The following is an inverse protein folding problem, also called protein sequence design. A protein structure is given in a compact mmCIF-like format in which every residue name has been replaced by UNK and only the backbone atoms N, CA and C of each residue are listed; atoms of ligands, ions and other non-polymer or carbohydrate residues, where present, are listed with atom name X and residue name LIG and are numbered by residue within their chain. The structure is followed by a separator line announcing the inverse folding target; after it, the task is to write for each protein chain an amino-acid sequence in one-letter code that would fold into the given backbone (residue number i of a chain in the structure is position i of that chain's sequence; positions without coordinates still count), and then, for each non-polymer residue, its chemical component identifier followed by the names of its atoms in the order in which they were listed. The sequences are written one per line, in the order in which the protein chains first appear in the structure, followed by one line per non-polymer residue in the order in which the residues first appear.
data_IF_813731802454
#
_entry.id   IF_813731802454
#
_cell.length_a   1.000
_cell.length_b   1.000
_cell.length_c   1.000
_cell.angle_alpha   90.00
_cell.angle_beta   90.00
_cell.angle_gamma   90.00
#
_symmetry.space_group_name_H-M   'P 1'
#
loop_
_entity.id
_entity.type
_entity.pdbx_description
1 polymer ?
#
# COMPACT_ATOMS: atom_id res chain seq x y z
N UNK A 1 14.81 0.12 -10.78
CA UNK A 1 13.06 0.20 -10.19
C UNK A 1 12.85 1.24 -11.68
N UNK A 2 11.58 0.92 -12.07
CA UNK A 2 10.52 1.82 -12.47
C UNK A 2 9.83 2.69 -11.89
N UNK A 3 9.87 3.72 -12.14
CA UNK A 3 8.96 4.81 -11.32
C UNK A 3 7.57 4.85 -11.50
N UNK A 4 6.74 4.38 -10.78
CA UNK A 4 5.28 4.43 -10.37
C UNK A 4 4.80 4.80 -10.08
N UNK A 5 3.34 5.70 -10.22
CA UNK A 5 2.28 6.13 -9.62
C UNK A 5 1.13 5.47 -8.91
N UNK A 6 1.33 5.54 -7.43
CA UNK A 6 0.01 4.80 -6.64
C UNK A 6 -1.05 5.97 -6.22
N UNK A 7 -2.57 5.31 -6.26
CA UNK A 7 -3.26 6.38 -5.68
C UNK A 7 -4.01 5.62 -4.93
N UNK A 8 -4.87 6.19 -4.33
CA UNK A 8 -6.08 6.03 -2.99
C UNK A 8 -6.59 7.48 -2.92
N UNK A 9 -7.96 6.81 -3.49
CA UNK A 9 -9.34 7.60 -3.35
C UNK A 9 -9.99 6.56 -1.94
N UNK A 10 -10.25 7.50 -0.92
CA UNK A 10 -10.95 7.28 0.34
C UNK A 10 -12.21 7.98 0.49
N UNK A 11 -13.41 7.10 0.04
CA UNK A 11 -14.48 7.74 0.04
C UNK A 11 -15.44 7.09 1.35
N UNK A 12 -16.06 7.65 1.81
CA UNK A 12 -17.53 7.66 2.92
C UNK A 12 -17.71 6.14 2.45
N UNK A 13 -18.23 5.59 1.50
CA UNK A 13 -18.38 4.55 1.35
C UNK A 13 -17.91 3.16 0.06
N UNK A 14 -16.32 4.03 -0.29
CA UNK A 14 -15.40 2.97 -1.01
C UNK A 14 -14.31 3.48 -0.94
N UNK A 15 -13.31 2.57 -1.43
CA UNK A 15 -11.77 3.04 -1.59
C UNK A 15 -11.37 2.25 -3.26
N UNK A 16 -11.29 3.44 -3.68
CA UNK A 16 -10.12 3.15 -5.14
C UNK A 16 -8.69 3.18 -5.10
N UNK A 17 -7.81 2.27 -5.23
CA UNK A 17 -6.76 2.02 -5.87
C UNK A 17 -6.49 2.07 -6.93
N UNK A 18 -5.59 2.72 -7.54
CA UNK A 18 -5.21 2.79 -8.68
C UNK A 18 -3.04 2.60 -8.68
N UNK A 19 -2.77 2.13 -9.92
CA UNK A 19 -1.74 2.00 -10.74
C UNK A 19 -1.35 2.55 -11.67
N UNK A 20 -0.28 3.73 -11.79
CA UNK A 20 -0.12 4.79 -13.28
C UNK A 20 -0.93 5.08 -13.77
N UNK A 21 -2.21 5.29 -13.07
CA UNK A 21 -3.43 5.78 -13.65
C UNK A 21 -4.51 4.96 -13.62
N UNK A 22 -4.74 4.08 -13.83
CA UNK A 22 -5.72 2.81 -14.19
C UNK A 22 -5.80 1.93 -12.59
N UNK A 23 -7.54 1.76 -12.26
CA UNK A 23 -8.11 1.26 -11.16
C UNK A 23 -7.54 0.01 -11.24
N UNK A 24 -7.60 -0.71 -10.38
CA UNK A 24 -6.83 -2.22 -9.95
C UNK A 24 -7.78 -2.69 -9.22
N UNK A 25 -8.36 -1.99 -8.51
CA UNK A 25 -8.85 -2.68 -7.35
C UNK A 25 -9.99 -1.39 -6.58
N UNK A 26 -11.09 -1.91 -5.95
CA UNK A 26 -12.58 -0.89 -5.69
C UNK A 26 -12.75 -2.20 -4.33
N UNK A 27 -13.07 -1.31 -3.14
CA UNK A 27 -13.85 -2.04 -2.33
C UNK A 27 -14.83 -1.22 -2.02
N UNK A 28 -16.11 -1.69 -1.82
CA UNK A 28 -17.41 -1.19 -0.40
C UNK A 28 -16.60 -1.12 0.55
N UNK A 29 -15.91 -1.65 1.13
CA UNK A 29 -15.66 -1.25 2.46
C UNK A 29 -14.66 -0.89 3.37
N UNK A 30 -15.21 1.01 3.48
CA UNK A 30 -14.26 1.76 3.72
C UNK A 30 -14.21 2.35 5.07
N UNK A 31 -13.01 2.02 5.91
CA UNK A 31 -13.19 2.28 6.95
C UNK A 31 -12.75 3.63 7.66
N UNK A 32 -13.65 4.30 8.77
CA UNK A 32 -14.37 5.53 9.06
C UNK A 32 -13.45 6.43 9.65
N UNK A 33 -12.11 5.84 10.16
CA UNK A 33 -11.46 6.92 11.02
C UNK A 33 -10.77 7.92 10.18
N UNK A 34 -9.60 8.63 10.63
CA UNK A 34 -8.76 9.08 9.65
C UNK A 34 -8.01 8.70 9.08
N UNK A 35 -7.42 8.84 7.94
CA UNK A 35 -6.22 8.38 7.00
C UNK A 35 -5.28 9.51 7.48
N UNK A 36 -4.20 8.42 7.75
CA UNK A 36 -2.96 8.55 7.96
C UNK A 36 -1.73 7.89 6.98
N UNK A 37 -0.55 8.33 6.61
CA UNK A 37 0.40 7.89 5.45
C UNK A 37 1.50 7.42 6.45
N UNK A 38 2.37 6.13 6.52
CA UNK A 38 2.80 5.70 6.79
C UNK A 38 4.47 4.80 5.42
N UNK A 39 5.34 5.69 5.85
CA UNK A 39 6.21 4.78 4.77
C UNK A 39 7.26 4.17 5.51
N UNK A 40 7.66 3.12 5.37
CA UNK A 40 8.82 2.72 6.04
C UNK A 40 9.36 1.64 4.64
N UNK A 41 10.68 0.83 5.05
CA UNK A 41 11.36 -0.33 4.40
C UNK A 41 11.21 -0.81 5.57
N UNK A 42 10.83 -2.59 5.31
CA UNK A 42 11.22 -3.61 6.40
C UNK A 42 11.66 -4.51 5.59
N UNK A 43 12.20 -5.53 6.31
CA UNK A 43 12.58 -6.92 5.44
C UNK A 43 11.75 -8.14 6.34
N UNK A 44 10.85 -7.81 7.17
CA UNK A 44 9.51 -8.32 7.46
C UNK A 44 8.15 -9.00 6.54
N UNK A 45 8.06 -10.11 6.52
CA UNK A 45 6.58 -10.50 5.86
C UNK A 45 5.99 -11.53 6.39
N UNK A 46 4.79 -11.54 6.13
CA UNK A 46 4.10 -11.95 6.70
C UNK A 46 2.57 -12.23 5.76
N UNK A 47 2.19 -13.61 5.50
CA UNK A 47 0.94 -13.97 4.64
C UNK A 47 0.10 -14.68 5.73
N UNK A 48 -1.66 -14.67 4.77
CA UNK A 48 -2.62 -14.92 5.37
C UNK A 48 -3.43 -15.41 4.15
N UNK A 49 -3.96 -16.22 4.41
CA UNK A 49 -4.64 -16.70 2.99
C UNK A 49 -6.10 -17.30 3.53
N UNK A 50 -6.81 -17.21 3.06
CA UNK A 50 -8.34 -17.70 3.39
C UNK A 50 -8.60 -18.88 3.33
N UNK A 51 -7.63 -19.84 2.99
CA UNK A 51 -7.54 -21.37 3.46
C UNK A 51 -6.83 -21.42 5.26
N UNK A 52 -6.77 -20.01 5.89
CA UNK A 52 -6.33 -20.75 6.85
C UNK A 52 -5.05 -20.55 6.92
N UNK A 53 -4.25 -20.89 5.84
CA UNK A 53 -2.21 -20.81 6.29
C UNK A 53 -1.61 -19.14 6.94
N UNK A 54 -0.96 -19.67 7.69
CA UNK A 54 -0.77 -18.68 7.85
C UNK A 54 1.30 -18.79 7.73
N UNK A 55 2.05 -17.63 7.28
CA UNK A 55 3.45 -17.46 7.28
C UNK A 55 4.13 -16.41 7.66
N UNK A 56 5.53 -16.22 8.40
CA UNK A 56 5.83 -15.01 8.63
C UNK A 56 7.08 -14.87 8.34
N UNK A 57 8.01 -14.30 8.17
CA UNK A 57 9.64 -13.95 8.10
C UNK A 57 10.71 -12.86 7.80
N UNK A 58 11.71 -13.16 7.70
CA UNK A 58 12.76 -12.47 7.11
C UNK A 58 12.82 -12.49 5.70
N UNK A 59 13.16 -11.63 5.05
CA UNK A 59 14.36 -11.82 3.95
C UNK A 59 15.53 -11.33 3.97
N UNK A 60 16.22 -12.32 2.96
CA UNK A 60 17.76 -11.60 3.28
C UNK A 60 17.83 -10.09 2.58
N UNK A 61 19.11 -9.89 2.95
CA UNK A 61 18.97 -8.38 2.70
C UNK A 61 20.51 -8.26 2.34
N UNK A 62 21.08 -8.45 1.54
CA UNK A 62 22.76 -8.68 0.89
C UNK A 62 23.30 -7.38 0.97
N UNK A 63 22.60 -6.27 1.08
CA UNK A 63 22.86 -4.92 0.73
C UNK A 63 22.25 -3.64 1.15
N UNK A 64 22.60 -2.99 0.91
CA UNK A 64 21.90 -1.19 1.39
C UNK A 64 20.78 -1.25 0.62
N UNK A 65 19.76 -0.81 1.00
CA UNK A 65 18.03 -0.99 1.17
C UNK A 65 17.43 0.83 0.48
N UNK A 66 17.25 1.10 -0.14
CA UNK A 66 16.46 2.41 0.28
C UNK A 66 14.72 2.49 -0.49
N UNK A 67 13.96 3.30 -0.22
CA UNK A 67 12.84 3.88 -0.39
C UNK A 67 13.08 5.46 -1.19
N UNK A 68 12.59 5.29 -2.18
CA UNK A 68 12.46 6.97 -2.86
C UNK A 68 11.28 7.38 -3.18
N UNK A 69 10.60 8.44 -3.07
CA UNK A 69 9.25 9.24 -2.97
C UNK A 69 9.30 10.48 -3.70
N UNK A 70 9.50 10.58 -5.19
CA UNK A 70 9.48 11.88 -5.63
C UNK A 70 8.24 12.64 -5.78
N UNK A 71 6.84 12.63 -5.84
CA UNK A 71 6.27 13.33 -5.48
C UNK A 71 5.07 12.92 -4.45
N UNK A 72 4.68 13.35 -3.93
CA UNK A 72 3.52 12.92 -2.91
C UNK A 72 2.31 13.46 -2.52
N UNK A 73 1.44 13.69 -3.29
CA UNK A 73 0.23 14.28 -2.72
C UNK A 73 -1.11 13.77 -2.00
N UNK A 74 -1.09 14.39 -0.48
CA UNK A 74 -2.46 14.26 0.28
C UNK A 74 -3.23 15.32 0.34
N UNK A 75 -4.78 15.37 0.25
CA UNK A 75 -5.78 16.59 -0.22
C UNK A 75 -6.86 15.60 0.42
N UNK A 76 -7.85 16.65 0.83
CA UNK A 76 -9.40 16.34 1.15
C UNK A 76 -10.14 17.04 0.22
N UNK A 77 -11.41 16.71 -0.23
CA UNK A 77 -12.23 17.31 -1.03
C UNK A 77 -12.76 18.30 -0.44
#
# INVERSE_FOLDING_TARGET
GEWHTYDLIWLRDRVLFGVDGHEVLRSTNAPRGPLGLVVWIDNQWARVTPAGSFGWGLLETPGEQWLELEDLRISHA
#
